data_IF_483122510780
#
_entry.id   IF_483122510780
#
_cell.length_a   1.000
_cell.length_b   1.000
_cell.length_c   1.000
_cell.angle_alpha   90.00
_cell.angle_beta   90.00
_cell.angle_gamma   90.00
#
_symmetry.space_group_name_H-M   'P 1'
#
loop_
_entity.id
_entity.type
_entity.pdbx_description
1 polymer ?
#
# COMPACT_ATOMS: atom_id res chain seq x y z
N UNK A 1 27.01 -15.25 -3.77
CA UNK A 1 26.17 -14.09 -2.73
C UNK A 1 26.58 -12.98 -4.13
N UNK A 2 25.31 -12.74 -4.71
CA UNK A 2 25.88 -11.70 -6.20
C UNK A 2 25.73 -10.42 -6.10
N UNK A 3 25.51 -9.59 -7.01
CA UNK A 3 25.72 -8.26 -7.16
C UNK A 3 23.21 -8.06 -7.28
N UNK A 4 22.99 -9.05 -6.39
CA UNK A 4 21.15 -9.31 -6.70
C UNK A 4 21.04 -9.94 -5.46
N UNK A 5 21.49 -9.54 -4.46
CA UNK A 5 21.04 -10.62 -3.38
C UNK A 5 19.88 -10.19 -2.41
N UNK A 6 19.04 -9.27 -3.50
CA UNK A 6 17.79 -8.49 -2.60
C UNK A 6 16.24 -8.74 -3.93
N UNK A 7 15.54 -9.26 -3.34
CA UNK A 7 14.04 -9.84 -4.80
C UNK A 7 12.78 -9.03 -4.36
N UNK A 8 11.90 -8.68 -5.52
CA UNK A 8 10.84 -8.16 -5.04
C UNK A 8 10.27 -8.47 -3.57
N UNK A 9 10.09 -9.30 -3.02
CA UNK A 9 9.40 -10.17 -2.05
C UNK A 9 10.38 -9.29 -0.72
N UNK A 10 11.31 -8.81 -0.87
CA UNK A 10 12.14 -7.58 0.37
C UNK A 10 11.40 -6.98 0.82
N UNK A 11 11.44 -5.86 -0.57
CA UNK A 11 11.18 -4.46 -0.90
C UNK A 11 9.42 -4.25 -1.20
N UNK A 12 8.76 -5.25 -1.76
CA UNK A 12 7.55 -5.19 -1.99
C UNK A 12 6.48 -6.03 -1.39
N UNK A 13 6.57 -6.67 -0.58
CA UNK A 13 5.95 -8.07 -0.65
C UNK A 13 5.83 -8.25 1.21
N UNK A 14 7.27 -8.14 2.19
CA UNK A 14 7.29 -7.98 3.32
C UNK A 14 6.55 -6.92 3.73
N UNK A 15 7.09 -5.50 2.93
CA UNK A 15 6.31 -4.50 3.83
C UNK A 15 4.90 -4.27 3.87
N UNK A 16 4.16 -4.77 2.88
CA UNK A 16 2.56 -5.44 2.97
C UNK A 16 2.11 -6.12 3.73
N UNK A 17 3.05 -7.31 4.11
CA UNK A 17 2.55 -7.99 5.22
C UNK A 17 2.31 -7.08 6.52
N UNK A 18 3.57 -6.59 7.21
CA UNK A 18 3.78 -6.01 7.70
C UNK A 18 2.58 -4.53 8.08
N UNK A 19 2.05 -4.00 6.76
CA UNK A 19 1.03 -3.34 6.81
C UNK A 19 -0.24 -3.67 7.30
N UNK A 20 -0.59 -5.16 6.45
CA UNK A 20 -1.68 -5.88 7.02
C UNK A 20 -1.79 -6.54 7.78
N UNK A 21 -0.71 -6.83 8.73
CA UNK A 21 -0.53 -7.11 9.87
C UNK A 21 -1.37 -6.51 11.16
N UNK A 22 -0.67 -4.96 11.07
CA UNK A 22 -1.69 -4.22 11.67
C UNK A 22 -3.09 -3.69 11.49
N UNK A 23 -3.46 -4.33 10.53
CA UNK A 23 -4.83 -3.99 9.89
C UNK A 23 -6.13 -4.98 10.37
N UNK A 24 -5.35 -5.84 11.32
CA UNK A 24 -6.19 -7.34 11.99
C UNK A 24 -7.68 -7.32 12.67
N UNK A 25 -7.39 -6.07 13.36
CA UNK A 25 -8.54 -5.93 14.53
C UNK A 25 -9.34 -4.63 13.43
N UNK A 26 -10.15 -4.74 12.23
CA UNK A 26 -10.66 -3.56 11.26
C UNK A 26 -11.38 -4.50 10.96
N UNK A 27 -12.74 -4.99 11.71
CA UNK A 27 -14.21 -5.31 10.80
C UNK A 27 -14.88 -5.24 10.09
N UNK A 28 -14.70 -5.51 8.55
CA UNK A 28 -15.54 -5.17 7.77
C UNK A 28 -14.92 -3.76 7.25
N UNK A 29 -13.81 -3.16 6.87
CA UNK A 29 -13.56 -2.15 7.06
C UNK A 29 -12.45 -1.82 6.54
N UNK A 30 -11.87 -2.85 5.61
CA UNK A 30 -10.38 -2.84 5.24
C UNK A 30 -10.26 -2.86 3.58
N UNK A 31 -10.37 -2.08 2.81
CA UNK A 31 -10.60 -2.41 1.59
C UNK A 31 -9.40 -3.18 1.15
N UNK A 32 -9.08 -3.86 0.12
CA UNK A 32 -7.96 -4.84 -0.64
C UNK A 32 -7.78 -4.42 -2.30
N UNK A 33 -6.73 -4.14 -2.58
CA UNK A 33 -6.67 -3.77 -4.00
C UNK A 33 -5.84 -4.62 -4.08
N UNK A 34 -6.17 -5.29 -5.89
CA UNK A 34 -5.18 -6.10 -5.89
C UNK A 34 -4.76 -6.25 -7.43
N UNK A 35 -3.66 -6.72 -8.13
CA UNK A 35 -3.53 -6.45 -9.41
C UNK A 35 -4.53 -7.35 -10.61
N UNK A 36 -5.65 -8.13 -9.71
CA UNK A 36 -6.17 -8.81 -10.52
C UNK A 36 -7.95 -8.48 -10.23
N UNK A 37 -8.24 -7.99 -9.35
CA UNK A 37 -9.56 -7.79 -8.66
C UNK A 37 -9.49 -6.21 -9.32
N UNK A 38 -11.21 -6.70 -9.85
CA UNK A 38 -11.41 -5.27 -10.55
C UNK A 38 -12.41 -4.23 -9.56
N UNK A 39 -12.62 -4.29 -8.08
CA UNK A 39 -12.76 -3.09 -7.59
C UNK A 39 -12.57 -3.74 -6.22
N UNK A 40 -12.17 -2.63 -5.46
CA UNK A 40 -12.04 -2.66 -3.99
C UNK A 40 -13.31 -3.63 -2.95
N UNK A 41 -12.65 -5.04 -2.17
CA UNK A 41 -12.94 -5.50 -1.41
C UNK A 41 -13.16 -5.25 -0.01
N UNK A 42 -14.41 -5.38 0.63
CA UNK A 42 -14.38 -4.24 2.52
C UNK A 42 -14.01 -5.91 2.72
N UNK A 43 -13.32 -6.29 3.62
CA UNK A 43 -12.81 -7.06 4.44
C UNK A 43 -12.22 -6.78 5.68
N UNK A 44 -12.48 -7.85 6.34
CA UNK A 44 -12.18 -8.10 8.04
C UNK A 44 -10.47 -8.98 7.30
N UNK A 45 -9.30 -8.21 8.18
CA UNK A 45 -8.67 -9.49 7.74
C UNK A 45 -7.74 -10.23 9.19
N UNK A 46 -8.13 -11.30 9.41
CA UNK A 46 -8.20 -12.46 10.22
C UNK A 46 -6.65 -12.50 10.35
N UNK A 47 -5.63 -12.86 9.34
CA UNK A 47 -4.04 -12.94 9.88
C UNK A 47 -3.68 -12.47 9.01
N UNK A 48 -2.27 -11.73 8.52
CA UNK A 48 -1.59 -11.41 7.66
C UNK A 48 0.27 -12.39 8.09
N UNK A 49 0.19 -13.53 7.40
CA UNK A 49 1.60 -14.01 8.09
C UNK A 49 1.93 -15.05 7.00
N UNK A 50 3.05 -15.24 6.89
CA UNK A 50 3.82 -16.10 5.34
C UNK A 50 3.40 -16.29 4.70
N UNK A 51 3.18 -14.97 3.67
CA UNK A 51 2.74 -13.89 2.74
C UNK A 51 1.53 -14.01 2.55
N UNK A 52 0.78 -14.26 3.34
CA UNK A 52 -1.08 -14.73 2.97
C UNK A 52 -1.76 -13.66 4.13
N UNK A 53 -2.57 -13.23 3.44
CA UNK A 53 -3.29 -12.53 4.17
C UNK A 53 -4.91 -13.40 4.33
N UNK A 54 -5.43 -13.41 5.48
CA UNK A 54 -7.00 -14.58 5.75
C UNK A 54 -7.65 -13.39 5.68
N UNK A 55 -8.55 -13.43 5.28
CA UNK A 55 -9.96 -12.57 5.49
C UNK A 55 -11.23 -12.77 5.53
N UNK A 56 -12.12 -12.29 5.53
CA UNK A 56 -13.67 -12.64 5.49
C UNK A 56 -14.06 -13.32 4.43
N UNK A 57 -13.78 -12.91 3.19
CA UNK A 57 -13.75 -12.80 1.79
C UNK A 57 -12.94 -13.74 0.54
N UNK A 58 -11.91 -14.15 1.97
CA UNK A 58 -11.15 -15.72 1.51
C UNK A 58 -9.51 -15.51 1.58
N UNK A 59 -8.44 -15.70 1.17
CA UNK A 59 -6.97 -15.86 1.11
C UNK A 59 -6.44 -15.11 -0.14
N UNK A 60 -5.80 -13.79 0.02
CA UNK A 60 -5.02 -13.25 -0.57
C UNK A 60 -3.53 -13.49 -0.44
N UNK A 61 -2.72 -13.59 -1.84
CA UNK A 61 -1.54 -13.80 -1.76
C UNK A 61 -0.88 -12.46 -1.86
N UNK A 62 -0.21 -12.12 -0.73
CA UNK A 62 0.19 -11.20 -0.06
C UNK A 62 0.84 -10.15 -1.51
N UNK A 63 1.31 -10.79 -2.30
CA UNK A 63 2.51 -10.35 -3.49
C UNK A 63 1.53 -9.97 -4.71
N UNK A 64 0.34 -10.54 -4.38
CA UNK A 64 -1.05 -9.60 -5.45
C UNK A 64 -1.29 -8.51 -5.05
N UNK A 65 -1.68 -8.04 -3.62
CA UNK A 65 -1.74 -7.35 -2.96
C UNK A 65 -1.14 -5.77 -3.22
N UNK A 66 -1.93 -4.83 -4.02
CA UNK A 66 -1.12 -3.30 -4.27
C UNK A 66 -1.29 -2.26 -3.68
N UNK A 67 -3.09 -2.12 -2.77
CA UNK A 67 -3.04 -1.75 -2.13
C UNK A 67 -3.76 -2.13 -0.77
N UNK A 68 -3.74 -1.14 0.26
CA UNK A 68 -4.69 -1.55 0.97
C UNK A 68 -5.30 -0.14 1.98
N UNK A 69 -6.67 -0.20 2.21
CA UNK A 69 -7.17 1.48 2.82
C UNK A 69 -8.22 1.15 3.86
N UNK A 70 -8.94 2.17 4.13
CA UNK A 70 -10.29 1.94 5.23
C UNK A 70 -10.84 3.27 4.63
N UNK A 71 -12.28 2.88 4.98
CA UNK A 71 -13.34 3.64 4.89
C UNK A 71 -13.52 4.16 6.36
N UNK A 72 -13.40 5.60 5.95
CA UNK A 72 -14.03 6.49 7.44
C UNK A 72 -15.27 6.41 8.55
N UNK A 73 -15.99 5.84 6.89
CA UNK A 73 -17.98 5.73 7.35
C UNK A 73 -17.88 4.46 8.53
N UNK A 74 -16.94 3.27 7.91
CA UNK A 74 -16.74 1.92 8.11
C UNK A 74 -16.24 2.03 9.18
N UNK A 75 -15.18 2.62 10.09
CA UNK A 75 -13.86 2.99 11.18
C UNK A 75 -14.74 3.40 12.23
N UNK A 76 -15.94 3.83 12.39
CA UNK A 76 -15.94 4.76 13.49
C UNK A 76 -15.97 4.11 15.03
N UNK A 77 -15.51 2.98 15.12
CA UNK A 77 -15.11 2.69 16.13
C UNK A 77 -13.55 2.70 15.95
N UNK A 78 -12.84 2.48 15.59
CA UNK A 78 -11.67 2.20 15.30
C UNK A 78 -10.94 3.06 14.37
N UNK A 79 -10.90 4.63 13.71
CA UNK A 79 -10.71 5.54 12.67
C UNK A 79 -8.98 5.96 12.43
N UNK A 80 -8.48 5.14 13.57
CA UNK A 80 -7.09 5.26 12.95
C UNK A 80 -6.45 4.73 12.50
N UNK A 81 -6.02 5.11 10.98
CA UNK A 81 -4.91 4.66 10.40
C UNK A 81 -3.31 4.64 10.81
N UNK A 82 -3.47 4.91 11.89
CA UNK A 82 -1.57 5.50 11.95
C UNK A 82 -0.83 3.91 11.62
N UNK A 83 -0.26 3.58 10.59
CA UNK A 83 0.46 2.53 10.18
C UNK A 83 2.25 2.80 10.51
N UNK A 84 2.87 2.42 10.96
CA UNK A 84 4.11 2.13 11.64
C UNK A 84 4.85 1.38 10.40
N UNK A 85 5.66 2.09 9.84
CA UNK A 85 6.15 1.62 8.46
C UNK A 85 7.30 1.03 8.89
N UNK A 86 8.37 0.13 7.92
CA UNK A 86 9.47 -0.01 7.63
C UNK A 86 10.50 1.26 7.33
N UNK A 87 11.36 1.27 8.09
CA UNK A 87 12.35 2.68 7.53
C UNK A 87 12.49 2.58 6.00
N UNK A 88 12.88 3.24 5.00
CA UNK A 88 13.60 3.64 3.76
C UNK A 88 14.58 3.06 3.58
N UNK A 89 14.90 2.33 2.84
CA UNK A 89 16.11 1.79 2.71
C UNK A 89 17.03 2.71 2.34
N UNK A 90 18.16 2.18 2.40
CA UNK A 90 19.85 2.74 1.99
C UNK A 90 20.65 2.05 1.04
N UNK A 91 20.80 0.51 1.25
CA UNK A 91 20.44 -0.29 0.09
C UNK A 91 20.37 -0.85 -0.67
N UNK A 92 20.33 0.46 -1.78
CA UNK A 92 20.21 0.21 -3.18
C UNK A 92 20.50 -1.27 -4.09
N UNK A 93 19.96 -1.94 -3.65
CA UNK A 93 20.68 -3.09 -4.24
C UNK A 93 19.63 -4.02 -5.02
N UNK A 94 19.62 -4.83 -5.89
CA UNK A 94 18.79 -6.00 -6.46
C UNK A 94 18.01 -5.29 -7.50
N UNK A 95 16.80 -6.30 -7.45
CA UNK A 95 15.40 -5.97 -8.51
C UNK A 95 14.96 -4.44 -7.85
N UNK A 96 14.49 -4.34 -6.97
CA UNK A 96 14.50 -2.69 -6.23
C UNK A 96 15.00 -2.13 -6.45
N UNK A 97 16.21 -1.54 -6.72
CA UNK A 97 16.72 -0.69 -7.13
C UNK A 97 16.13 0.38 -8.53
N UNK A 98 15.38 -0.65 -9.49
CA UNK A 98 14.85 -0.11 -10.74
C UNK A 98 13.55 0.53 -10.16
N UNK A 99 12.91 -0.43 -9.75
CA UNK A 99 11.25 -0.35 -9.52
C UNK A 99 10.99 0.06 -8.05
N UNK A 100 11.61 -0.25 -7.22
CA UNK A 100 11.38 0.38 -5.90
C UNK A 100 11.65 1.98 -5.48
N UNK A 101 13.05 1.31 -5.65
CA UNK A 101 14.00 2.88 -4.92
C UNK A 101 13.47 4.00 -5.84
N UNK A 102 13.40 4.42 -6.71
CA UNK A 102 12.87 5.36 -7.46
C UNK A 102 11.71 6.30 -7.26
N UNK A 103 10.52 5.25 -7.31
CA UNK A 103 9.24 5.70 -6.59
C UNK A 103 9.10 6.13 -5.28
N UNK A 104 9.71 5.19 -4.59
CA UNK A 104 9.56 5.39 -2.98
C UNK A 104 10.70 7.25 -2.64
N UNK A 105 11.39 7.09 -3.29
CA UNK A 105 12.42 8.35 -3.04
C UNK A 105 11.39 9.45 -3.50
N UNK A 106 11.01 9.81 -4.91
CA UNK A 106 10.14 10.18 -5.56
C UNK A 106 9.02 10.71 -4.60
N UNK A 107 8.21 10.20 -4.33
CA UNK A 107 7.30 10.03 -2.96
C UNK A 107 7.61 11.00 -1.57
N UNK A 108 8.70 10.55 -1.60
CA UNK A 108 9.30 10.94 0.04
C UNK A 108 9.36 12.59 -0.17
N UNK A 109 9.66 12.91 -1.29
CA UNK A 109 10.55 14.34 -1.62
C UNK A 109 8.69 15.43 -1.80
N UNK A 110 7.60 14.01 -1.66
CA UNK A 110 6.21 14.75 -1.71
C UNK A 110 5.52 14.55 -0.43
N UNK A 111 6.27 14.42 0.72
CA UNK A 111 5.42 13.95 1.56
C UNK A 111 5.07 15.93 2.36
N UNK A 112 3.80 15.58 2.62
CA UNK A 112 2.96 16.93 3.60
C UNK A 112 2.43 17.17 2.20
N UNK A 113 2.74 16.89 0.44
CA UNK A 113 2.04 17.49 -0.53
C UNK A 113 0.90 16.64 -1.15
N UNK A 114 0.21 17.21 -2.04
CA UNK A 114 -1.12 16.67 -2.77
C UNK A 114 -1.01 16.22 -4.01
N UNK A 115 -1.00 14.48 -4.27
CA UNK A 115 -0.75 14.38 -4.98
C UNK A 115 -1.39 13.70 -5.92
N UNK A 116 -1.59 13.09 -7.15
CA UNK A 116 -2.16 12.41 -7.94
C UNK A 116 -1.42 10.85 -8.47
N UNK A 117 -2.03 9.40 -7.88
CA UNK A 117 -0.87 8.40 -7.62
C UNK A 117 -1.78 7.45 -8.95
N UNK A 118 -1.53 6.80 -10.22
CA UNK A 118 -1.70 5.77 -10.50
C UNK A 118 -0.99 4.33 -10.23
N UNK A 119 -1.47 3.64 -9.72
CA UNK A 119 -1.09 2.20 -9.60
C UNK A 119 -1.49 1.67 -10.53
N UNK A 120 -1.14 0.01 -10.52
CA UNK A 120 -2.01 -1.19 -10.79
C UNK A 120 -2.79 -1.69 -10.16
N UNK A 121 -4.07 -2.31 -10.28
CA UNK A 121 -4.94 -2.84 -9.99
C UNK A 121 -5.98 -3.18 -11.24
N UNK A 122 -7.21 -4.04 -10.78
CA UNK A 122 -7.89 -4.52 -11.78
C UNK A 122 -7.22 -5.15 -13.01
N UNK A 123 -6.40 -5.76 -13.29
CA UNK A 123 -6.05 -5.86 -15.09
C UNK A 123 -5.86 -4.40 -15.56
N UNK A 124 -5.91 -3.62 -15.09
CA UNK A 124 -5.42 -1.87 -15.33
C UNK A 124 -4.68 -1.04 -14.34
N UNK A 125 -4.81 0.41 -14.36
CA UNK A 125 -4.39 1.21 -13.71
C UNK A 125 -5.50 1.96 -12.78
N UNK A 126 -5.13 2.21 -11.75
CA UNK A 126 -6.38 2.88 -10.71
C UNK A 126 -5.41 4.27 -10.34
N UNK A 127 -6.49 5.29 -10.27
CA UNK A 127 -5.99 6.38 -9.52
C UNK A 127 -6.41 7.04 -8.54
N UNK A 128 -5.69 7.27 -7.38
CA UNK A 128 -6.31 8.16 -6.15
C UNK A 128 -5.27 9.37 -5.98
N UNK A 129 -6.33 10.55 -5.51
CA UNK A 129 -5.79 11.73 -4.90
C UNK A 129 -5.93 12.16 -3.63
N UNK A 130 -4.52 12.30 -3.13
CA UNK A 130 -4.41 12.26 -1.29
C UNK A 130 -3.04 13.06 -1.01
N UNK A 131 -3.19 13.71 -0.11
CA UNK A 131 -2.00 13.55 0.80
C UNK A 131 -1.03 12.87 1.15
N UNK A 132 0.03 12.88 0.92
CA UNK A 132 1.27 11.76 1.17
C UNK A 132 1.92 12.42 2.76
N UNK A 133 0.98 10.96 3.77
CA UNK A 133 1.43 11.11 4.89
C UNK A 133 2.84 10.81 5.07
N UNK A 134 3.35 9.15 5.19
CA UNK A 134 4.32 8.69 5.28
C UNK A 134 4.50 8.37 4.24
N UNK A 135 6.14 7.64 4.48
CA UNK A 135 6.75 7.19 3.20
C UNK A 135 7.96 5.94 3.93
N UNK A 136 7.78 4.36 3.77
CA UNK A 136 8.53 3.79 4.47
C UNK A 136 9.16 2.85 2.79
N UNK A 137 9.71 1.73 2.90
CA UNK A 137 10.30 0.70 2.45
C UNK A 137 9.13 0.63 1.77
N UNK A 138 9.37 0.34 0.64
CA UNK A 138 7.88 -0.45 -0.67
C UNK A 138 6.76 0.10 -0.19
N UNK A 139 6.38 1.33 0.76
CA UNK A 139 5.10 1.77 0.93
C UNK A 139 4.54 3.08 1.01
N UNK A 140 3.87 3.90 0.54
CA UNK A 140 3.28 5.23 0.80
C UNK A 140 2.06 5.01 1.50
N UNK A 141 1.74 6.04 2.17
CA UNK A 141 0.37 6.60 2.64
C UNK A 141 0.14 7.61 2.38
N UNK A 142 -1.74 7.50 1.89
CA UNK A 142 -1.98 9.09 1.65
C UNK A 142 -3.50 9.08 2.41
N UNK A 143 -3.72 10.59 2.91
CA UNK A 143 -4.51 11.10 3.47
C UNK A 143 -5.59 11.19 2.10
N UNK A 144 -6.88 10.73 1.97
CA UNK A 144 -7.98 11.58 1.62
C UNK A 144 -9.05 11.77 1.85
N UNK A 145 -9.47 13.14 2.06
CA UNK A 145 -10.34 14.00 2.71
C UNK A 145 -11.89 14.12 1.96
N UNK A 146 -11.99 13.54 1.18
CA UNK A 146 -12.61 13.62 0.19
C UNK A 146 -14.09 12.83 0.73
N UNK A 147 -15.48 13.30 0.58
CA UNK A 147 -16.57 11.89 1.31
C UNK A 147 -16.59 10.98 0.08
N UNK A 148 -16.77 9.69 0.70
CA UNK A 148 -17.05 8.54 -0.21
C UNK A 148 -16.09 8.21 -0.55
N UNK A 149 -15.21 8.35 0.10
CA UNK A 149 -14.16 7.26 -1.34
C UNK A 149 -13.20 6.70 0.64
N UNK A 150 -11.95 5.72 0.21
CA UNK A 150 -10.95 5.39 1.31
C UNK A 150 -10.19 6.56 1.65
N UNK A 151 -10.40 6.84 3.13
CA UNK A 151 -9.91 8.00 3.89
C UNK A 151 -8.69 7.69 4.33
N UNK A 152 -7.94 6.53 4.23
CA UNK A 152 -6.56 6.18 4.30
C UNK A 152 -6.09 4.98 3.41
N UNK A 153 -5.14 5.27 2.45
CA UNK A 153 -4.39 4.31 2.13
C UNK A 153 -3.30 3.89 1.93
N UNK A 154 -2.67 3.15 2.16
CA UNK A 154 -0.89 2.15 2.27
C UNK A 154 -0.91 1.86 0.74
N UNK A 155 -0.32 2.13 0.02
CA UNK A 155 0.26 1.64 -1.24
C UNK A 155 1.41 0.87 -1.73
N UNK A 156 1.99 0.10 -1.73
CA UNK A 156 3.15 -0.67 -2.47
C UNK A 156 3.57 0.32 -3.75
N UNK A 157 4.95 0.64 -3.39
CA UNK A 157 5.70 1.51 -4.16
C UNK A 157 6.05 1.01 -5.70
N UNK A 158 5.86 -0.16 -5.44
CA UNK A 158 6.06 -1.19 -6.59
C UNK A 158 5.45 -1.42 -7.50
N UNK A 159 4.36 -1.16 -7.28
CA UNK A 159 3.13 -0.74 -7.98
C UNK A 159 2.61 0.62 -8.76
N UNK A 160 3.16 1.69 -8.12
CA UNK A 160 3.49 3.10 -8.88
C UNK A 160 3.99 2.93 -9.93
N UNK A 161 2.90 3.29 -11.18
CA UNK A 161 3.24 3.58 -12.34
C UNK A 161 3.48 5.25 -13.12
N UNK A 162 2.40 5.85 -12.21
CA UNK A 162 3.01 7.49 -12.32
C UNK A 162 2.24 8.39 -10.73
N UNK A 163 3.29 9.41 -10.82
CA UNK A 163 3.32 10.32 -10.14
C UNK A 163 3.06 11.43 -10.60
N UNK A 164 2.12 12.03 -10.15
CA UNK A 164 1.57 13.60 -10.43
C UNK A 164 1.61 14.44 -9.83
N UNK A 165 2.27 15.44 -9.72
CA UNK A 165 1.85 16.63 -8.40
C UNK A 165 0.40 17.22 -9.07
N UNK A 166 -0.16 17.55 -7.91
CA UNK A 166 -1.39 18.01 -7.58
C UNK A 166 -1.39 20.01 -6.95
N UNK A 167 -1.49 20.60 -8.26
CA UNK A 167 -1.19 21.92 -8.05
C UNK A 167 -2.67 22.68 -7.38
#
# INVERSE_FOLDING_TARGET
MGKFDRSVCDCCVCPMQCVMEQLTDREGAVAIATTSLFNDVYVTINSADKFLAKTSEGTYPICNVTAVGIDRVRTASNPNFDLTLKPVRVDKKGECSCCEDPATEELLSKTGKKVRLEYDSAGGTFFTLGIVEKVGEGIVTLMNDSPGTLSHLAISTCHITRVEDYI
#
